data_IF_568566263469
#
_entry.id   IF_568566263469
#
_cell.length_a   1.000
_cell.length_b   1.000
_cell.length_c   1.000
_cell.angle_alpha   90.00
_cell.angle_beta   90.00
_cell.angle_gamma   90.00
#
_symmetry.space_group_name_H-M   'P 1'
#
loop_
_entity.id
_entity.type
_entity.pdbx_description
1 polymer ?
#
# COMPACT_ATOMS: atom_id res chain seq x y z
N UNK A 1 -30.11 -1.22 -5.18
CA UNK A 1 -29.05 0.25 -5.52
C UNK A 1 -28.05 0.13 -6.54
N UNK A 2 -27.93 1.18 -6.98
CA UNK A 2 -26.40 1.22 -8.59
C UNK A 2 -25.30 0.49 -7.61
N UNK A 3 -24.21 -0.08 -8.20
CA UNK A 3 -23.43 -0.66 -7.62
C UNK A 3 -22.55 0.23 -6.81
N UNK A 4 -22.22 0.63 -6.47
CA UNK A 4 -21.29 1.57 -5.62
C UNK A 4 -19.92 2.13 -6.56
N UNK A 5 -19.98 3.53 -6.53
CA UNK A 5 -18.86 3.75 -7.68
C UNK A 5 -17.59 3.81 -6.88
N UNK A 6 -16.23 3.62 -7.73
CA UNK A 6 -14.91 3.27 -6.86
C UNK A 6 -14.22 4.73 -6.75
N UNK A 7 -13.71 5.42 -6.05
CA UNK A 7 -13.16 6.28 -6.41
C UNK A 7 -11.27 5.76 -6.83
N UNK A 8 -10.77 6.08 -8.10
CA UNK A 8 -9.59 6.01 -8.18
C UNK A 8 -8.47 7.06 -7.88
N UNK A 9 -7.80 7.25 -7.06
CA UNK A 9 -7.26 8.53 -7.39
C UNK A 9 -5.62 8.04 -7.56
N UNK A 10 -4.79 8.91 -8.49
CA UNK A 10 -4.08 9.26 -9.47
C UNK A 10 -3.87 10.49 -9.42
N UNK A 11 -2.13 10.88 -10.09
CA UNK A 11 -1.92 12.04 -10.60
C UNK A 11 -0.98 12.01 -12.07
N UNK A 12 -0.38 12.68 -12.66
CA UNK A 12 0.70 12.07 -13.91
C UNK A 12 1.97 12.68 -13.33
N UNK A 13 2.03 13.48 -12.25
CA UNK A 13 3.44 13.79 -11.06
C UNK A 13 4.35 12.22 -10.65
N UNK A 14 3.02 11.10 -10.44
CA UNK A 14 3.54 10.13 -9.71
C UNK A 14 4.26 8.99 -11.25
N UNK A 15 3.96 9.03 -12.18
CA UNK A 15 4.87 8.85 -13.54
C UNK A 15 6.22 9.55 -13.66
N UNK A 16 6.37 10.94 -12.72
CA UNK A 16 7.70 11.44 -13.05
C UNK A 16 8.57 11.06 -12.37
N UNK A 17 8.16 10.12 -11.38
CA UNK A 17 9.42 9.34 -10.55
C UNK A 17 10.21 8.34 -11.67
N UNK A 18 11.44 8.45 -11.98
CA UNK A 18 12.15 7.80 -13.29
C UNK A 18 13.23 7.10 -11.89
N UNK A 19 13.55 6.16 -11.55
CA UNK A 19 14.60 5.45 -10.99
C UNK A 19 15.17 4.76 -12.04
N UNK A 20 15.24 5.03 -13.40
CA UNK A 20 16.07 4.52 -14.10
C UNK A 20 15.21 3.74 -15.22
N UNK A 21 15.87 2.89 -16.33
CA UNK A 21 15.33 2.18 -17.52
C UNK A 21 15.31 0.56 -17.23
N UNK A 22 16.27 0.23 -16.30
CA UNK A 22 16.08 -1.13 -15.98
C UNK A 22 15.55 -1.29 -14.88
N UNK A 23 14.67 -0.40 -13.70
CA UNK A 23 14.51 -0.57 -12.26
C UNK A 23 13.13 -1.19 -12.88
N UNK A 24 12.75 -2.42 -11.65
CA UNK A 24 11.40 -2.96 -11.68
C UNK A 24 10.08 -2.03 -11.60
N UNK A 25 10.62 -1.31 -10.67
CA UNK A 25 9.57 -0.15 -10.38
C UNK A 25 9.16 1.23 -11.34
N UNK A 26 8.82 0.82 -12.25
CA UNK A 26 8.71 1.46 -13.68
C UNK A 26 7.25 2.31 -13.68
N UNK A 27 7.02 3.76 -14.67
CA UNK A 27 6.12 4.11 -14.77
C UNK A 27 4.80 3.41 -15.37
N UNK A 28 5.58 2.40 -16.32
CA UNK A 28 4.91 1.37 -16.79
C UNK A 28 3.81 0.56 -16.00
N UNK A 29 3.97 0.51 -14.68
CA UNK A 29 3.28 -0.15 -13.84
C UNK A 29 1.85 0.72 -13.49
N UNK A 30 2.09 1.67 -13.22
CA UNK A 30 0.90 2.34 -13.23
C UNK A 30 -0.20 2.47 -14.59
N UNK A 31 0.86 2.78 -15.13
CA UNK A 31 0.01 3.22 -16.95
C UNK A 31 -1.00 2.38 -17.32
N UNK A 32 -0.29 0.97 -17.15
CA UNK A 32 -1.08 -0.04 -17.50
C UNK A 32 -2.37 -0.64 -16.91
N UNK A 33 -2.24 -0.70 -15.77
CA UNK A 33 -3.46 -0.42 -14.47
C UNK A 33 -4.40 0.28 -14.78
N UNK A 34 -4.26 1.94 -15.06
CA UNK A 34 -4.91 2.71 -15.50
C UNK A 34 -5.74 2.71 -16.55
N UNK A 35 -4.94 2.24 -17.51
CA UNK A 35 -5.38 1.79 -19.10
C UNK A 35 -6.68 0.82 -18.60
N UNK A 36 -6.37 -0.10 -18.03
CA UNK A 36 -6.88 -1.61 -17.93
C UNK A 36 -8.12 -1.24 -16.95
N UNK A 37 -8.26 -0.11 -15.70
CA UNK A 37 -9.16 0.29 -15.19
C UNK A 37 -10.03 1.38 -16.13
N UNK A 38 -9.81 2.09 -16.95
CA UNK A 38 -10.51 3.02 -17.69
C UNK A 38 -11.33 2.33 -18.90
N UNK A 39 -10.89 1.51 -19.64
CA UNK A 39 -11.20 0.17 -20.74
C UNK A 39 -11.90 -0.47 -19.93
N UNK A 40 -11.38 -1.78 -18.82
CA UNK A 40 -12.04 -2.38 -18.58
C UNK A 40 -13.51 -2.77 -17.88
N UNK A 41 -13.44 -3.90 -17.50
CA UNK A 41 -14.63 -4.41 -17.08
C UNK A 41 -15.17 -3.70 -16.17
N UNK A 42 -14.61 -2.63 -15.37
CA UNK A 42 -14.86 -1.60 -14.07
C UNK A 42 -14.89 -0.42 -14.69
N UNK A 43 -14.72 -0.06 -15.99
CA UNK A 43 -14.69 1.01 -16.50
C UNK A 43 -15.96 1.81 -15.83
N UNK A 44 -17.27 1.77 -16.21
CA UNK A 44 -18.78 2.26 -15.81
C UNK A 44 -18.79 2.45 -13.94
N UNK A 45 -17.80 1.88 -13.19
CA UNK A 45 -17.90 1.97 -11.87
C UNK A 45 -16.75 2.97 -11.17
N UNK A 46 -15.38 3.09 -12.04
CA UNK A 46 -14.80 3.68 -11.62
C UNK A 46 -14.69 5.79 -11.75
N UNK A 47 -14.64 6.30 -10.84
CA UNK A 47 -14.38 7.53 -10.96
C UNK A 47 -12.87 7.88 -10.67
N UNK A 48 -12.42 8.63 -11.61
CA UNK A 48 -10.70 8.72 -11.63
C UNK A 48 -10.93 10.48 -11.14
N UNK A 49 -9.80 10.05 -10.18
CA UNK A 49 -10.16 11.45 -9.53
C UNK A 49 -8.46 12.03 -9.39
N UNK A 50 -7.93 13.76 -9.61
CA UNK A 50 -6.50 13.65 -9.24
C UNK A 50 -6.67 13.68 -7.75
N UNK A 51 -5.15 12.99 -7.50
CA UNK A 51 -4.68 13.15 -6.36
C UNK A 51 -3.90 14.72 -5.60
N UNK A 52 -4.84 14.94 -4.78
CA UNK A 52 -3.79 15.98 -4.29
C UNK A 52 -2.81 16.00 -3.62
N UNK A 53 -1.69 16.90 -3.50
CA UNK A 53 0.11 16.83 -2.39
C UNK A 53 -0.67 16.67 -0.95
N UNK A 54 -0.10 15.45 -0.22
CA UNK A 54 0.10 15.79 1.24
C UNK A 54 0.68 16.98 1.52
N UNK A 55 -0.20 17.69 2.53
CA UNK A 55 0.38 18.72 3.43
C UNK A 55 1.25 18.39 3.86
N UNK A 56 2.74 19.27 4.24
CA UNK A 56 4.19 19.02 4.91
C UNK A 56 3.66 18.89 6.19
N UNK A 57 2.40 19.33 6.99
CA UNK A 57 1.95 18.82 8.67
C UNK A 57 1.46 17.19 8.39
N UNK A 58 0.84 16.60 7.52
CA UNK A 58 0.43 15.32 7.49
C UNK A 58 1.66 14.46 7.22
N UNK A 59 2.50 14.76 6.42
CA UNK A 59 4.20 14.18 5.99
C UNK A 59 4.63 14.16 7.03
N UNK A 60 4.77 15.44 7.90
CA UNK A 60 5.36 15.18 9.32
C UNK A 60 5.00 14.62 10.40
N UNK A 61 3.89 14.12 10.51
CA UNK A 61 2.85 13.17 11.52
C UNK A 61 4.12 11.87 11.42
N UNK A 62 4.54 11.34 10.44
CA UNK A 62 5.40 9.86 10.08
C UNK A 62 6.51 10.47 10.03
N UNK A 63 7.28 11.13 9.29
CA UNK A 63 8.62 11.35 8.58
C UNK A 63 8.69 12.53 9.41
N UNK A 64 10.24 12.72 10.24
CA UNK A 64 10.60 14.13 10.42
C UNK A 64 11.09 15.00 9.41
N UNK A 65 10.62 16.46 9.91
CA UNK A 65 11.30 17.46 9.23
C UNK A 65 12.82 17.29 8.31
N UNK A 66 13.61 17.37 9.15
CA UNK A 66 14.58 17.40 8.64
C UNK A 66 14.92 15.66 7.08
N UNK A 67 14.49 14.42 7.16
CA UNK A 67 14.24 13.74 6.07
C UNK A 67 13.44 14.46 5.42
N UNK A 68 12.32 15.29 5.36
CA UNK A 68 11.83 15.86 4.01
C UNK A 68 12.49 16.54 3.67
N UNK A 69 13.05 17.29 4.03
CA UNK A 69 13.85 18.07 3.48
C UNK A 69 15.22 17.98 2.83
N UNK A 70 15.66 16.62 3.38
CA UNK A 70 16.41 15.72 2.47
C UNK A 70 16.12 15.47 1.07
N UNK A 71 15.03 14.56 1.19
CA UNK A 71 14.48 14.29 0.42
C UNK A 71 14.16 15.36 -1.28
N UNK A 72 13.76 16.54 -0.54
CA UNK A 72 13.50 17.66 -1.34
C UNK A 72 14.95 18.55 -1.78
N UNK A 73 16.16 18.10 -0.95
CA UNK A 73 17.68 18.68 -1.47
C UNK A 73 18.03 17.91 -2.53
N UNK A 74 17.41 16.13 -2.36
CA UNK A 74 18.13 15.51 -3.54
C UNK A 74 17.32 15.77 -4.60
N UNK A 75 15.87 15.78 -4.67
CA UNK A 75 15.20 15.77 -5.72
C UNK A 75 15.63 17.56 -6.41
N UNK A 76 15.99 18.12 -6.08
CA UNK A 76 16.71 19.66 -6.59
C UNK A 76 17.77 19.80 -6.82
N UNK A 77 18.70 18.68 -6.20
CA UNK A 77 20.39 18.49 -7.04
C UNK A 77 19.79 17.79 -8.63
N UNK A 78 18.54 16.98 -9.06
CA UNK A 78 18.52 16.22 -10.19
C UNK A 78 18.10 14.28 -9.52
N UNK A 79 18.29 14.59 -8.41
CA UNK A 79 18.09 12.90 -8.11
C UNK A 79 19.27 12.56 -7.42
N UNK A 80 19.01 10.95 -6.71
CA UNK A 80 20.39 10.63 -6.34
C UNK A 80 20.01 9.26 -5.84
N UNK A 81 21.03 8.38 -5.48
CA UNK A 81 20.53 7.20 -4.68
C UNK A 81 20.65 7.27 -3.43
N UNK A 82 19.88 6.64 -2.83
CA UNK A 82 19.04 7.18 -1.26
C UNK A 82 19.54 5.52 -0.64
N UNK A 83 19.75 4.17 -1.09
CA UNK A 83 20.18 3.45 -0.83
C UNK A 83 20.40 2.22 -1.75
N UNK A 84 20.53 1.15 -1.66
CA UNK A 84 20.94 0.01 -2.77
C UNK A 84 20.15 -0.44 -3.93
N UNK A 85 19.08 -0.43 -3.58
CA UNK A 85 17.95 0.09 -4.37
C UNK A 85 17.11 0.78 -4.50
N UNK A 86 17.20 2.19 -3.64
CA UNK A 86 16.08 2.65 -4.25
C UNK A 86 16.65 4.08 -4.31
N UNK A 87 16.34 4.93 -6.03
CA UNK A 87 16.61 5.91 -6.52
C UNK A 87 15.54 7.18 -6.54
N UNK A 88 16.07 8.11 -7.01
CA UNK A 88 15.20 9.19 -6.86
C UNK A 88 15.65 9.99 -8.21
N UNK A 89 14.87 10.50 -8.83
CA UNK A 89 14.95 11.66 -9.70
C UNK A 89 14.62 12.34 -9.29
N UNK A 90 15.06 14.05 -10.39
CA UNK A 90 14.32 15.29 -9.81
C UNK A 90 12.51 15.59 -9.35
N UNK A 91 12.18 15.11 -10.16
CA UNK A 91 10.72 14.89 -9.95
C UNK A 91 10.20 13.74 -8.36
N UNK A 92 11.00 12.72 -8.23
CA UNK A 92 10.54 12.04 -7.28
C UNK A 92 10.12 11.98 -6.08
N UNK A 93 10.12 13.18 -5.26
CA UNK A 93 10.10 13.72 -4.40
C UNK A 93 8.25 14.26 -4.05
N UNK A 94 8.11 15.10 -5.30
CA UNK A 94 7.16 15.60 -5.52
C UNK A 94 6.15 14.34 -6.04
N UNK A 95 6.04 13.16 -6.60
CA UNK A 95 5.54 11.61 -6.96
C UNK A 95 4.91 11.04 -5.35
N UNK A 96 6.01 11.39 -4.04
CA UNK A 96 5.81 10.63 -3.52
C UNK A 96 4.95 11.35 -2.60
N UNK A 97 4.93 13.13 -2.49
CA UNK A 97 3.58 13.83 -1.58
C UNK A 97 2.09 13.38 -2.37
N UNK A 98 2.22 13.39 -3.57
CA UNK A 98 1.15 13.06 -4.77
C UNK A 98 0.76 11.69 -4.23
N UNK A 99 1.98 10.77 -3.94
CA UNK A 99 1.18 9.51 -3.69
C UNK A 99 0.64 9.43 -2.40
N UNK A 100 0.92 9.80 -0.83
CA UNK A 100 0.55 10.12 -0.23
C UNK A 100 -0.51 11.11 0.67
N UNK A 101 -0.69 11.81 -0.51
CA UNK A 101 -1.97 12.33 -0.51
C UNK A 101 -2.97 11.37 -1.57
N UNK A 102 -2.65 10.99 -2.19
CA UNK A 102 -3.86 10.00 -2.98
C UNK A 102 -4.30 9.17 -1.73
N UNK A 103 -3.52 8.39 -1.08
CA UNK A 103 -3.97 7.33 0.05
C UNK A 103 -4.46 8.02 1.47
N UNK A 104 -4.44 9.50 1.53
CA UNK A 104 -5.60 10.24 2.86
C UNK A 104 -6.72 10.55 1.65
N UNK A 105 -6.85 11.01 0.11
CA UNK A 105 -8.06 11.00 -0.22
C UNK A 105 -8.20 9.75 -0.22
N UNK A 106 -7.87 8.45 -0.31
CA UNK A 106 -8.28 7.13 -0.65
C UNK A 106 -9.06 6.46 1.09
N UNK A 107 -8.26 7.07 1.51
CA UNK A 107 -9.04 7.01 3.16
C UNK A 107 -10.57 7.45 3.21
N UNK A 108 -10.29 9.13 2.89
CA UNK A 108 -11.09 9.97 3.16
C UNK A 108 -12.78 9.55 2.51
N UNK A 109 -12.36 9.19 1.19
CA UNK A 109 -13.37 8.43 0.65
C UNK A 109 -14.32 7.22 1.21
N UNK A 110 -13.23 6.31 1.36
CA UNK A 110 -13.74 5.03 1.84
C UNK A 110 -14.62 5.74 3.21
N UNK A 111 -13.96 6.38 4.03
CA UNK A 111 -14.65 6.80 5.30
C UNK A 111 -15.95 7.76 5.15
N UNK A 112 -16.00 8.48 4.39
CA UNK A 112 -17.25 9.23 3.50
C UNK A 112 -18.52 8.28 2.81
N UNK A 113 -18.22 6.41 2.72
CA UNK A 113 -18.75 5.79 2.06
C UNK A 113 -18.55 5.28 0.69
N UNK A 114 -17.85 5.92 0.03
CA UNK A 114 -17.34 5.58 -1.30
C UNK A 114 -16.05 4.61 -1.36
N UNK A 115 -15.81 3.36 -1.49
CA UNK A 115 -14.49 2.47 -1.63
C UNK A 115 -13.46 3.29 -2.74
N UNK A 116 -12.05 2.84 -2.00
CA UNK A 116 -11.51 4.33 -2.67
C UNK A 116 -10.10 2.96 -3.05
N UNK A 117 -8.96 3.14 -4.33
CA UNK A 117 -8.03 2.89 -4.71
C UNK A 117 -7.07 4.06 -4.65
N UNK A 118 -5.80 4.15 -4.31
CA UNK A 118 -5.04 5.00 -4.97
C UNK A 118 -4.08 4.30 -5.13
N UNK A 119 -3.89 4.61 -6.89
CA UNK A 119 -3.53 3.98 -7.76
C UNK A 119 -2.17 5.03 -8.29
N UNK A 120 -1.01 4.82 -7.54
CA UNK A 120 0.23 5.56 -7.50
C UNK A 120 1.60 5.03 -7.34
N UNK A 121 2.99 5.87 -7.57
CA UNK A 121 4.11 5.38 -7.07
C UNK A 121 4.70 6.58 -6.59
N UNK A 122 6.11 6.53 -5.91
CA UNK A 122 6.36 5.45 -5.32
C UNK A 122 5.97 4.59 -4.28
N UNK A 123 5.71 3.27 -3.93
CA UNK A 123 5.21 2.70 -3.24
C UNK A 123 5.91 3.50 -1.74
N UNK A 124 4.69 2.74 -0.52
CA UNK A 124 5.36 3.37 0.56
C UNK A 124 5.60 2.44 1.68
N UNK A 125 5.25 1.00 1.69
CA UNK A 125 5.65 -0.03 3.01
C UNK A 125 7.16 0.24 3.57
N UNK A 126 7.95 -0.13 2.60
CA UNK A 126 9.15 0.00 3.48
C UNK A 126 9.74 1.22 4.28
N UNK A 127 9.52 2.16 3.74
CA UNK A 127 9.95 3.83 4.28
C UNK A 127 9.82 3.73 5.80
N UNK A 128 10.94 3.99 6.31
CA UNK A 128 11.03 4.08 7.48
C UNK A 128 11.22 5.90 8.09
N UNK A 129 11.12 6.38 9.65
CA UNK A 129 10.52 7.34 9.76
C UNK A 129 11.61 8.35 9.22
N UNK A 130 13.04 7.84 9.23
CA UNK A 130 14.04 8.95 8.91
C UNK A 130 14.94 7.83 7.54
N UNK A 131 14.44 7.06 7.07
CA UNK A 131 15.16 6.55 6.06
C UNK A 131 14.13 5.90 4.72
N UNK A 132 14.93 6.28 3.98
CA UNK A 132 14.11 5.57 1.94
C UNK A 132 15.12 4.44 1.87
N UNK A 133 14.01 3.23 1.34
CA UNK A 133 14.29 1.87 1.18
C UNK A 133 12.95 1.06 0.58
N UNK A 134 14.10 -0.25 -0.35
CA UNK A 134 12.60 -0.89 -1.02
C UNK A 134 12.08 -0.36 -1.86
N UNK A 135 12.93 0.65 -2.77
CA UNK A 135 11.91 1.89 -3.33
C UNK A 135 10.73 2.55 -2.78
N UNK A 136 10.53 2.42 -1.82
CA UNK A 136 9.71 3.43 -0.92
C UNK A 136 10.95 4.89 -0.65
N UNK A 137 9.74 6.20 -0.41
CA UNK A 137 10.50 7.34 0.00
C UNK A 137 9.69 7.56 1.06
N UNK A 138 8.30 7.74 1.21
CA UNK A 138 7.66 8.36 2.27
C UNK A 138 6.63 7.31 2.26
N UNK A 139 6.34 6.76 3.38
CA UNK A 139 5.21 5.48 3.99
C UNK A 139 3.72 5.93 4.36
N UNK A 140 2.68 5.75 2.72
CA UNK A 140 1.48 6.45 2.14
C UNK A 140 0.56 6.31 3.10
N UNK A 141 0.86 4.41 3.23
CA UNK A 141 -0.24 4.09 4.23
C UNK A 141 -0.65 4.50 5.40
N UNK A 142 1.00 4.50 5.95
CA UNK A 142 0.97 5.33 7.82
C UNK A 142 0.59 6.55 7.49
N UNK A 143 0.63 7.34 6.28
CA UNK A 143 0.15 8.62 6.36
C UNK A 143 -1.11 8.89 6.35
N UNK A 144 -1.75 8.12 5.59
CA UNK A 144 -3.47 8.22 5.37
C UNK A 144 -3.75 7.54 6.89
N UNK A 145 -3.41 6.68 7.88
CA UNK A 145 -3.63 5.97 8.75
C UNK A 145 -3.65 7.45 10.02
N UNK A 146 -2.67 7.89 10.17
CA UNK A 146 -2.33 9.22 10.50
C UNK A 146 -3.06 10.17 10.62
N UNK A 147 -3.23 10.57 9.05
CA UNK A 147 -4.82 11.76 9.15
C UNK A 147 -5.80 10.97 9.87
N UNK A 148 -6.22 9.56 9.52
CA UNK A 148 -7.36 9.37 9.88
C UNK A 148 -7.51 9.22 11.54
N UNK A 149 -6.43 9.04 12.22
CA UNK A 149 -6.30 8.88 13.53
C UNK A 149 -6.58 10.64 13.96
N UNK A 150 -6.17 11.69 13.67
CA UNK A 150 -5.85 12.96 14.06
C UNK A 150 -6.95 13.75 13.63
N UNK A 151 -7.40 13.66 12.32
CA UNK A 151 -8.22 14.75 11.07
C UNK A 151 -9.98 14.35 11.47
N UNK A 152 -10.01 12.84 11.83
CA UNK A 152 -11.20 11.66 12.20
C UNK A 152 -11.65 11.58 12.81
N UNK A 153 -10.54 11.54 14.19
CA UNK A 153 -10.43 11.44 15.73
C UNK A 153 -10.95 9.40 15.53
N UNK A 154 -10.26 9.08 14.59
CA UNK A 154 -10.43 7.29 15.25
C UNK A 154 -9.54 6.63 16.03
N UNK A 155 -9.95 5.79 16.63
CA UNK A 155 -9.45 5.35 17.26
C UNK A 155 -8.96 3.86 17.22
N UNK A 156 -9.65 3.32 16.18
CA UNK A 156 -8.65 2.04 15.55
C UNK A 156 -8.70 1.90 14.07
N UNK A 157 -7.78 1.76 13.54
CA UNK A 157 -7.18 1.75 12.17
C UNK A 157 -6.71 0.44 11.80
N UNK A 158 -6.79 -0.73 10.99
CA UNK A 158 -6.53 -1.76 10.70
C UNK A 158 -5.90 -1.48 9.37
N UNK A 159 -4.13 -1.78 9.03
CA UNK A 159 -3.38 -2.23 7.98
C UNK A 159 -3.31 -3.30 7.90
N UNK A 160 -3.57 -3.99 6.66
CA UNK A 160 -3.53 -4.88 6.33
C UNK A 160 -2.35 -4.99 4.77
N UNK A 161 -1.45 -5.63 4.66
CA UNK A 161 -0.61 -5.56 4.01
C UNK A 161 0.07 -7.08 3.40
N UNK A 162 -0.85 -7.02 2.06
CA UNK A 162 -0.30 -8.44 1.17
C UNK A 162 0.76 -8.31 0.21
N UNK A 163 1.52 -6.99 0.22
CA UNK A 163 2.56 -7.34 -0.71
C UNK A 163 3.52 -8.37 -0.18
N UNK A 164 4.16 -8.63 -1.19
CA UNK A 164 4.92 -10.20 -1.36
C UNK A 164 6.27 -9.70 0.42
N UNK A 165 6.48 -8.63 0.35
CA UNK A 165 7.62 -7.94 0.93
C UNK A 165 7.03 -8.06 2.27
N UNK A 166 7.74 -8.01 3.49
CA UNK A 166 7.52 -7.64 4.51
C UNK A 166 7.85 -5.87 4.83
N UNK A 167 6.50 -5.18 4.76
CA UNK A 167 6.13 -3.76 5.22
C UNK A 167 6.95 -3.59 6.11
N UNK A 168 8.35 -3.29 6.63
CA UNK A 168 9.17 -3.25 7.80
C UNK A 168 9.12 -1.48 8.20
N UNK A 169 8.94 -1.03 7.36
CA UNK A 169 8.80 0.93 7.69
C UNK A 169 7.15 1.29 8.28
N UNK A 170 6.41 0.55 8.12
CA UNK A 170 4.68 0.47 8.52
C UNK A 170 5.21 -0.29 9.96
N UNK A 171 5.60 -1.89 9.96
CA UNK A 171 6.00 -2.10 11.47
C UNK A 171 6.37 -1.00 12.41
N UNK A 172 7.62 -0.17 11.73
CA UNK A 172 8.26 0.68 12.46
C UNK A 172 7.48 1.53 12.91
N UNK A 173 6.83 2.49 12.40
CA UNK A 173 5.93 3.51 12.22
C UNK A 173 4.46 3.21 13.22
N UNK A 174 4.12 2.12 13.34
CA UNK A 174 2.97 1.89 14.26
C UNK A 174 2.85 0.54 15.15
N UNK A 175 3.67 0.04 15.61
CA UNK A 175 4.03 -1.16 16.26
C UNK A 175 4.18 -0.88 17.73
N UNK A 176 4.40 1.06 18.31
CA UNK A 176 4.12 1.47 19.63
C UNK A 176 2.94 2.17 19.64
N UNK A 177 1.99 1.88 18.64
CA UNK A 177 0.82 2.62 18.82
C UNK A 177 -0.59 1.75 18.46
N UNK A 178 -1.20 1.33 20.15
CA UNK A 178 -2.19 0.28 19.71
C UNK A 178 -3.43 0.65 19.11
N UNK A 179 -3.70 1.87 18.56
CA UNK A 179 -4.59 2.53 18.06
C UNK A 179 -4.33 2.24 16.83
N UNK A 180 -3.36 1.38 16.28
CA UNK A 180 -2.98 0.76 14.65
C UNK A 180 -2.87 -0.91 14.41
N UNK A 181 -3.33 -1.34 14.26
CA UNK A 181 -3.16 -3.21 14.29
C UNK A 181 -2.53 -3.20 12.99
N UNK A 182 -1.83 -3.92 12.64
CA UNK A 182 -0.47 -4.12 11.13
C UNK A 182 -0.84 -5.71 10.79
N UNK A 183 -0.89 -5.81 10.48
CA UNK A 183 -1.03 -7.37 9.70
C UNK A 183 -0.09 -7.80 8.11
N UNK A 184 0.97 -8.22 8.55
CA UNK A 184 1.47 -8.80 7.39
C UNK A 184 1.47 -9.81 6.99
N UNK A 185 1.42 -10.28 5.22
CA UNK A 185 1.63 -11.61 4.30
C UNK A 185 2.66 -11.35 4.00
N UNK A 186 3.91 -12.16 4.03
CA UNK A 186 4.72 -11.94 3.60
C UNK A 186 6.04 -13.17 3.16
N UNK A 187 6.97 -13.41 1.99
CA UNK A 187 7.45 -14.52 1.92
C UNK A 187 8.80 -13.95 3.20
N UNK A 188 9.13 -15.39 3.78
CA UNK A 188 10.39 -15.52 4.32
C UNK A 188 10.86 -16.70 4.00
N UNK A 189 12.47 -17.05 3.94
CA UNK A 189 13.01 -16.08 3.66
C UNK A 189 13.34 -14.95 2.49
N UNK A 190 13.09 -13.53 2.61
CA UNK A 190 12.97 -12.63 1.35
C UNK A 190 13.37 -11.21 2.20
N UNK A 191 14.28 -10.13 0.86
CA UNK A 191 13.82 -8.86 1.59
C UNK A 191 12.51 -8.04 2.18
N UNK A 192 13.12 -7.30 3.22
CA UNK A 192 14.27 -7.03 3.70
C UNK A 192 14.41 -8.05 4.86
N UNK A 193 14.28 -9.49 5.50
CA UNK A 193 14.94 -9.61 5.89
C UNK A 193 14.08 -9.19 7.46
N UNK A 194 12.69 -9.00 7.66
CA UNK A 194 12.80 -8.55 8.71
C UNK A 194 10.85 -9.56 8.98
N UNK A 195 10.14 -9.39 10.20
CA UNK A 195 8.99 -9.72 9.81
C UNK A 195 8.71 -11.16 10.77
N UNK A 196 9.35 -11.17 11.73
CA UNK A 196 9.03 -12.41 12.19
C UNK A 196 8.07 -12.38 13.42
N UNK A 197 6.96 -13.95 13.16
CA UNK A 197 5.99 -13.99 13.47
C UNK A 197 6.10 -13.63 15.27
N UNK A 198 6.96 -13.49 15.75
CA UNK A 198 7.59 -13.26 17.52
C UNK A 198 7.34 -11.79 17.64
N UNK A 199 7.57 -11.01 16.55
CA UNK A 199 7.68 -9.27 16.54
C UNK A 199 6.13 -9.34 16.73
N UNK A 200 5.30 -9.03 17.86
CA UNK A 200 4.21 -8.31 18.52
C UNK A 200 4.16 -6.97 18.37
N UNK A 201 4.77 -6.00 18.75
CA UNK A 201 5.08 -4.41 19.01
C UNK A 201 4.35 -4.12 20.40
N UNK A 202 3.63 -3.34 20.55
CA UNK A 202 2.50 -3.55 21.50
C UNK A 202 1.60 -4.44 21.40
N UNK A 203 1.78 -5.54 21.30
CA UNK A 203 0.52 -6.55 20.91
C UNK A 203 -0.40 -5.95 19.48
N UNK A 204 0.17 -5.34 18.76
CA UNK A 204 -0.77 -4.79 17.83
C UNK A 204 0.18 -5.39 16.48
N UNK A 205 1.12 -6.05 16.17
CA UNK A 205 1.64 -6.36 14.68
C UNK A 205 1.31 -8.39 14.71
N UNK A 206 0.76 -8.49 13.82
CA UNK A 206 0.60 -9.60 13.10
C UNK A 206 1.44 -10.14 11.68
N UNK A 207 2.66 -10.97 11.93
CA UNK A 207 3.43 -10.96 10.85
C UNK A 207 3.03 -12.66 10.65
N UNK A 208 2.78 -12.49 9.06
CA UNK A 208 2.48 -14.12 8.75
C UNK A 208 3.80 -14.29 7.87
N UNK A 209 4.82 -15.22 8.55
CA UNK A 209 5.94 -15.26 7.19
C UNK A 209 5.72 -16.55 6.39
N UNK A 210 5.81 -16.74 5.60
CA UNK A 210 5.31 -18.12 5.03
C UNK A 210 6.58 -18.28 3.87
N UNK A 211 6.75 -19.71 3.36
CA UNK A 211 7.61 -20.21 2.41
C UNK A 211 7.26 -19.45 0.67
N UNK A 212 8.22 -19.54 -0.17
CA UNK A 212 7.71 -19.37 -1.61
C UNK A 212 6.80 -21.09 -2.19
N UNK A 213 6.36 -21.08 -2.82
CA UNK A 213 5.93 -22.10 -3.10
C UNK A 213 5.03 -23.17 -3.15
N UNK A 214 4.28 -22.32 -1.95
CA UNK A 214 2.90 -23.13 -1.35
C UNK A 214 1.73 -23.01 -2.49
N UNK A 215 0.67 -23.62 -2.09
CA UNK A 215 -0.83 -23.78 -2.53
C UNK A 215 -1.48 -22.21 -2.18
N UNK A 216 -2.02 -21.15 -3.53
CA UNK A 216 -2.23 -19.89 -3.29
C UNK A 216 -3.18 -20.46 -1.85
N UNK A 217 -3.99 -21.13 -1.48
CA UNK A 217 -5.37 -20.97 -0.72
C UNK A 217 -4.45 -21.09 1.00
N UNK A 218 -3.28 -21.74 0.81
CA UNK A 218 -2.45 -21.61 2.37
C UNK A 218 -1.92 -20.44 2.44
N UNK A 219 -1.77 -19.30 1.53
CA UNK A 219 -1.44 -18.41 1.50
C UNK A 219 -2.43 -17.15 2.17
N UNK A 220 -3.77 -17.15 1.21
CA UNK A 220 -5.51 -16.95 1.65
C UNK A 220 -5.87 -17.37 3.04
N UNK A 221 -5.35 -18.49 3.15
CA UNK A 221 -6.50 -18.61 4.79
C UNK A 221 -5.44 -18.21 5.48
N UNK A 222 -4.07 -18.24 6.12
CA UNK A 222 -3.18 -18.02 6.48
C UNK A 222 -3.25 -16.03 6.69
N UNK A 223 -3.49 -15.44 6.00
CA UNK A 223 -3.64 -14.42 5.86
C UNK A 223 -4.83 -13.86 6.26
N UNK A 224 -6.06 -14.75 6.14
CA UNK A 224 -7.10 -14.13 6.62
C UNK A 224 -7.51 -14.56 8.23
N UNK A 225 -6.44 -15.55 8.42
CA UNK A 225 -6.61 -16.47 9.86
C UNK A 225 -6.08 -15.03 10.57
N UNK A 226 -4.87 -14.51 10.42
CA UNK A 226 -4.55 -13.36 10.82
C UNK A 226 -5.05 -11.96 11.03
N UNK A 227 -6.08 -11.81 10.10
CA UNK A 227 -7.00 -10.48 9.89
C UNK A 227 -8.34 -11.01 11.25
N UNK A 228 -8.51 -12.52 11.23
CA UNK A 228 -9.64 -12.50 12.36
C UNK A 228 -9.02 -12.50 13.89
N UNK A 229 -7.51 -12.67 14.01
CA UNK A 229 -7.14 -12.74 15.63
C UNK A 229 -6.74 -11.24 15.65
N UNK A 230 -6.91 -10.65 14.34
CA UNK A 230 -6.10 -9.25 14.61
C UNK A 230 -7.74 -8.07 14.80
N UNK A 231 -9.00 -8.99 14.95
CA UNK A 231 -9.92 -8.42 14.71
C UNK A 231 -10.46 -8.23 15.89
N UNK A 232 -10.08 -9.85 16.58
CA UNK A 232 -11.02 -10.41 17.97
C UNK A 232 -10.73 -9.79 18.92
N UNK A 233 -12.74 -9.34 19.18
CA UNK A 233 -12.64 -8.16 20.16
C UNK A 233 -12.11 -7.12 19.64
N UNK A 234 -11.76 -6.48 18.68
CA UNK A 234 -11.15 -5.37 18.15
C UNK A 234 -11.74 -4.87 17.06
N UNK A 235 -12.86 -3.98 16.76
CA UNK A 235 -13.67 -3.84 15.69
C UNK A 235 -13.30 -2.42 15.05
N UNK A 236 -12.18 -2.85 14.01
CA UNK A 236 -11.46 -1.41 12.67
C UNK A 236 -12.48 -0.39 12.86
N UNK A 237 -12.03 0.98 12.67
CA UNK A 237 -13.42 1.38 12.25
C UNK A 237 -12.73 2.14 10.83
N UNK A 238 -11.76 2.07 10.04
CA UNK A 238 -11.00 2.21 8.86
C UNK A 238 -9.95 0.78 8.73
N UNK A 239 -9.91 0.41 7.43
CA UNK A 239 -9.24 -0.93 6.93
C UNK A 239 -8.41 0.14 5.74
N UNK A 240 -7.09 -0.11 6.25
CA UNK A 240 -5.90 0.44 4.90
C UNK A 240 -5.24 -0.87 4.33
N UNK A 241 -5.47 -1.01 3.44
CA UNK A 241 -4.72 -2.33 2.53
C UNK A 241 -3.49 -1.54 1.79
N UNK A 242 -2.47 -1.97 2.49
CA UNK A 242 -1.11 -1.98 1.33
C UNK A 242 -1.25 -3.38 0.28
N UNK A 243 -1.75 -2.75 -0.87
CA UNK A 243 -1.88 -3.70 -2.11
C UNK A 243 -0.63 -3.44 -2.98
N UNK A 244 0.23 -4.44 -2.68
CA UNK A 244 1.13 -5.10 -3.46
C UNK A 244 0.41 -6.13 -4.12
N UNK A 245 1.04 -6.24 -4.98
CA UNK A 245 0.48 -7.26 -6.57
C UNK A 245 1.81 -8.42 -6.76
N UNK A 246 3.05 -8.10 -6.27
CA UNK A 246 4.27 -9.04 -6.40
C UNK A 246 3.62 -10.38 -5.72
N UNK A 247 2.94 -10.58 -4.87
CA UNK A 247 2.76 -11.95 -4.43
C UNK A 247 1.94 -12.86 -5.12
N UNK A 248 1.70 -12.29 -6.44
CA UNK A 248 1.26 -13.42 -7.46
C UNK A 248 2.07 -14.11 -8.19
N UNK A 249 1.24 -15.18 -8.82
CA UNK A 249 2.65 -16.52 -9.59
C UNK A 249 3.71 -15.80 -10.52
N UNK A 250 4.65 -15.74 -11.13
CA UNK A 250 5.33 -15.24 -11.96
C UNK A 250 6.05 -13.76 -11.72
N UNK A 251 5.60 -13.38 -10.94
CA UNK A 251 6.12 -11.91 -10.51
C UNK A 251 7.83 -12.21 -10.39
N UNK A 252 8.61 -11.56 -10.99
CA UNK A 252 10.04 -11.87 -11.02
C UNK A 252 10.80 -11.64 -9.71
N UNK A 253 10.84 -10.83 -8.34
CA UNK A 253 11.08 -10.63 -7.06
C UNK A 253 10.48 -11.35 -5.93
N UNK A 254 9.40 -12.18 -6.37
CA UNK A 254 8.51 -13.22 -5.37
C UNK A 254 8.56 -14.54 -5.80
N UNK A 255 8.23 -15.25 -4.71
CA UNK A 255 7.88 -16.57 -4.95
C UNK A 255 6.45 -17.25 -4.73
N UNK A 256 5.96 -16.14 -4.13
CA UNK A 256 4.59 -16.64 -3.70
C UNK A 256 3.24 -17.15 -5.12
N UNK A 257 2.24 -17.73 -5.29
CA UNK A 257 1.42 -18.38 -5.95
C UNK A 257 -0.19 -17.59 -6.26
N UNK A 258 -0.17 -16.16 -5.56
CA UNK A 258 -1.32 -16.23 -5.81
C UNK A 258 -1.56 -15.53 -7.05
N UNK A 259 -3.36 -15.44 -7.43
CA UNK A 259 -3.88 -15.07 -8.42
C UNK A 259 -5.19 -13.95 -8.13
N UNK A 260 -4.97 -13.54 -9.23
CA UNK A 260 -6.36 -12.74 -9.16
C UNK A 260 -7.67 -12.25 -8.17
N UNK A 261 -8.19 -13.61 -8.38
CA UNK A 261 -9.55 -14.26 -7.68
C UNK A 261 -8.84 -14.08 -5.66
N UNK A 262 -7.63 -14.11 -5.89
CA UNK A 262 -7.19 -14.45 -4.18
C UNK A 262 -7.60 -13.69 -3.38
N UNK A 263 -6.71 -12.18 -3.77
CA UNK A 263 -7.29 -10.75 -3.69
C UNK A 263 -9.20 -10.24 -3.56
N UNK A 264 -9.33 -10.68 -4.64
CA UNK A 264 -10.84 -10.67 -4.66
C UNK A 264 -11.70 -11.41 -3.38
N UNK A 265 -11.31 -12.37 -2.94
CA UNK A 265 -11.48 -13.51 -2.05
C UNK A 265 -11.24 -12.62 -0.37
N UNK A 266 -9.97 -12.41 -0.23
CA UNK A 266 -9.86 -11.14 0.84
C UNK A 266 -10.91 -10.08 1.18
N UNK A 267 -11.01 -9.47 0.15
CA UNK A 267 -12.03 -8.47 0.19
C UNK A 267 -13.36 -8.79 0.76
N UNK A 268 -13.52 -9.31 -0.28
CA UNK A 268 -14.83 -10.50 0.30
C UNK A 268 -15.29 -10.33 1.80
N UNK A 269 -14.43 -11.52 2.01
CA UNK A 269 -13.78 -12.30 3.13
C UNK A 269 -14.19 -10.87 4.45
N UNK A 270 -13.31 -9.80 4.53
CA UNK A 270 -13.44 -8.93 5.34
C UNK A 270 -14.43 -7.96 5.34
N UNK A 271 -15.08 -7.81 4.05
CA UNK A 271 -16.41 -6.84 4.20
C UNK A 271 -17.68 -7.43 5.23
N UNK A 272 -17.47 -8.48 5.92
CA UNK A 272 -17.83 -8.86 6.96
C UNK A 272 -17.83 -8.23 8.45
N UNK A 273 -16.53 -7.08 8.45
CA UNK A 273 -15.44 -6.65 9.42
C UNK A 273 -16.94 -5.34 9.65
N UNK A 274 -17.70 -4.90 8.63
CA UNK A 274 -18.12 -3.67 8.53
C UNK A 274 -17.95 -2.15 8.60
N UNK A 275 -15.90 -2.42 8.58
CA UNK A 275 -15.71 -0.99 8.38
C UNK A 275 -15.48 -0.46 7.12
N UNK A 276 -15.04 0.88 6.85
CA UNK A 276 -14.91 1.03 5.41
C UNK A 276 -13.70 0.57 4.94
N UNK A 277 -13.28 0.46 3.35
CA UNK A 277 -11.87 0.33 2.94
C UNK A 277 -11.38 0.89 1.75
N UNK A 278 -9.76 1.04 2.39
CA UNK A 278 -9.30 2.07 0.90
C UNK A 278 -8.23 1.60 1.16
N UNK A 279 -7.44 1.29 -0.46
CA UNK A 279 -6.07 0.34 -0.88
C UNK A 279 -5.26 1.38 -1.57
N UNK A 280 -3.92 1.09 -1.29
CA UNK A 280 -2.62 2.42 -1.48
C UNK A 280 -1.95 0.77 -2.63
N UNK A 281 -1.92 1.64 -3.68
CA UNK A 281 -0.79 0.85 -4.52
C UNK A 281 0.63 0.20 -3.47
N UNK A 282 1.29 -0.52 -4.00
CA UNK A 282 3.05 -1.09 -3.15
C UNK A 282 3.69 -1.69 -4.68
N UNK A 283 3.98 -3.08 -4.41
CA UNK A 283 4.57 -3.71 -5.33
C UNK A 283 4.15 -4.37 -5.84
N UNK A 284 4.56 -4.98 -7.07
CA UNK A 284 3.85 -5.81 -7.95
C UNK A 284 5.20 -5.38 -9.38
N UNK A 285 5.24 -6.31 -10.12
CA UNK A 285 6.62 -6.05 -11.21
C UNK A 285 5.96 -6.62 -12.81
N UNK A 286 5.25 -6.92 -12.64
CA UNK A 286 4.27 -7.71 -14.07
C UNK A 286 3.03 -6.81 -14.54
N UNK A 287 3.52 -5.45 -14.91
CA UNK A 287 2.33 -4.71 -15.26
C UNK A 287 1.38 -5.16 -15.61
N UNK A 288 1.05 -5.95 -16.51
CA UNK A 288 -0.84 -6.94 -16.63
C UNK A 288 -1.49 -7.77 -15.48
N UNK A 289 -0.27 -8.10 -15.30
CA UNK A 289 -0.38 -9.07 -13.81
C UNK A 289 -1.21 -8.39 -12.62
N UNK A 290 -0.47 -6.78 -12.51
CA UNK A 290 -1.18 -6.20 -11.49
C UNK A 290 -2.23 -5.81 -11.86
N UNK A 291 -2.71 -5.51 -13.62
CA UNK A 291 -4.30 -4.98 -13.93
C UNK A 291 -5.05 -6.09 -13.19
N UNK A 292 -4.76 -7.00 -14.21
CA UNK A 292 -5.77 -8.13 -13.56
C UNK A 292 -6.39 -8.33 -11.80
N UNK A 293 -5.06 -8.46 -10.96
CA UNK A 293 -5.46 -8.55 -9.53
C UNK A 293 -5.88 -7.07 -9.40
N UNK A 294 -5.76 -6.16 -9.33
CA UNK A 294 -6.61 -4.94 -9.33
C UNK A 294 -7.99 -4.70 -9.62
N UNK A 295 -8.42 -5.23 -11.12
CA UNK A 295 -9.39 -5.17 -11.29
C UNK A 295 -10.60 -6.25 -10.49
N UNK A 296 -10.00 -7.76 -10.30
CA UNK A 296 -10.44 -8.36 -9.13
C UNK A 296 -11.01 -8.18 -7.94
N UNK A 297 -9.69 -7.02 -7.42
CA UNK A 297 -9.47 -6.63 -6.27
C UNK A 297 -10.85 -5.71 -5.89
N UNK A 298 -10.85 -4.58 -6.70
CA UNK A 298 -11.90 -3.97 -6.95
C UNK A 298 -12.82 -3.93 -7.52
N UNK A 299 -13.53 -5.17 -7.91
CA UNK A 299 -14.44 -5.87 -8.34
C UNK A 299 -15.42 -6.58 -6.85
N UNK A 300 -14.08 -6.64 -6.09
CA UNK A 300 -15.19 -7.24 -4.69
C UNK A 300 -15.05 -5.77 -3.55
N UNK A 301 -14.60 -4.82 -4.01
CA UNK A 301 -15.12 -3.22 -2.59
C UNK A 301 -16.30 -3.00 -3.18
#
# INVERSE_FOLDING_TARGET
MSPGGIHVYHHPRTLDHDPGPAHPEAPSRVRVLLAALQEGPLASRCAFLEAPEASRPWLERVHPGPYLDRLAEVAGAGGGRLDADTVMSAQSFTAACHAAGAAVAAARAALDGTPAFAAVRPPGHHALAERAMGFCLVNNVVVAARWALEERGLVRVLIVDWDVHHGNGTQALVEQDARIRYVSLHQWPLYPGTGRAEERGVGNVFNVPRPPGRPSAEYVDALDAAVREATDGWAPQLILLSAGFDAMAGDPLAGFTLEPNDYATWVSRWRRLGAPMASVLEGGYVPTRIAQAALAHLAAL
#
